data_IF_628504857372
#
_entry.id   IF_628504857372
#
_cell.length_a   1.000
_cell.length_b   1.000
_cell.length_c   1.000
_cell.angle_alpha   90.00
_cell.angle_beta   90.00
_cell.angle_gamma   90.00
#
_symmetry.space_group_name_H-M   'P 1'
#
loop_
_entity.id
_entity.type
_entity.pdbx_description
1 polymer ?
#
# COMPACT_ATOMS: atom_id res chain seq x y z
N UNK A 1 -19.81 -16.80 -13.19
CA UNK A 1 -19.39 -17.28 -12.32
C UNK A 1 -19.46 -16.39 -11.46
N UNK A 2 -20.00 -16.25 -10.04
CA UNK A 2 -19.88 -15.45 -8.77
C UNK A 2 -19.03 -15.14 -8.13
N UNK A 3 -17.97 -14.37 -8.47
CA UNK A 3 -16.39 -14.10 -8.02
C UNK A 3 -16.84 -13.48 -6.51
N UNK A 4 -16.61 -13.85 -5.18
CA UNK A 4 -16.19 -13.74 -3.94
C UNK A 4 -14.60 -13.31 -3.75
N UNK A 5 -14.60 -11.97 -3.65
CA UNK A 5 -13.48 -11.45 -3.56
C UNK A 5 -12.88 -11.17 -1.94
N UNK A 6 -11.75 -11.65 -1.66
CA UNK A 6 -11.03 -10.73 -0.42
C UNK A 6 -10.49 -9.96 -0.49
N UNK A 7 -10.93 -8.77 0.76
CA UNK A 7 -10.31 -7.54 0.77
C UNK A 7 -9.67 -7.31 1.99
N UNK A 8 -8.45 -7.21 1.74
CA UNK A 8 -7.73 -6.40 3.08
C UNK A 8 -7.06 -4.67 2.67
N UNK A 9 -7.21 -3.94 3.16
CA UNK A 9 -6.83 -2.55 3.23
C UNK A 9 -6.16 -2.02 4.66
N UNK A 10 -5.32 -0.92 4.10
CA UNK A 10 -4.67 -0.54 5.15
C UNK A 10 -4.21 0.68 5.40
N UNK A 11 -4.94 1.75 5.98
CA UNK A 11 -4.94 3.36 6.07
C UNK A 11 -4.63 3.56 7.16
N UNK A 12 -3.43 4.69 6.88
CA UNK A 12 -2.75 5.68 8.00
C UNK A 12 -3.77 6.30 8.41
N UNK A 13 -3.37 6.26 9.55
CA UNK A 13 -4.04 7.10 10.90
C UNK A 13 -2.81 8.15 10.97
N UNK A 14 -2.70 9.78 9.97
CA UNK A 14 -1.52 10.31 10.53
C UNK A 14 -1.82 11.50 11.39
N UNK A 15 -2.84 11.92 12.35
CA UNK A 15 -2.49 12.92 13.40
C UNK A 15 -3.23 12.16 14.39
N UNK A 16 -3.50 12.40 15.66
CA UNK A 16 -4.19 12.28 16.50
C UNK A 16 -5.72 12.58 16.48
N UNK A 17 -5.85 13.65 16.08
CA UNK A 17 -7.34 13.72 15.57
C UNK A 17 -7.73 13.04 14.58
N UNK A 18 -7.28 12.64 13.79
CA UNK A 18 -7.76 11.29 12.88
C UNK A 18 -7.92 10.15 13.74
N UNK A 19 -7.02 9.27 14.55
CA UNK A 19 -7.17 8.52 15.16
C UNK A 19 -8.29 9.09 15.93
N UNK A 20 -8.73 9.88 17.01
CA UNK A 20 -9.70 10.09 17.45
C UNK A 20 -11.42 10.58 16.57
N UNK A 21 -10.99 10.55 15.22
CA UNK A 21 -12.49 10.20 14.01
C UNK A 21 -12.88 9.29 14.26
N UNK A 22 -11.32 8.52 14.00
CA UNK A 22 -11.89 6.68 13.63
C UNK A 22 -12.38 5.95 14.82
N UNK A 23 -11.95 6.82 16.12
CA UNK A 23 -12.37 5.85 16.98
C UNK A 23 -14.00 6.37 17.44
N UNK A 24 -14.28 7.57 17.45
CA UNK A 24 -15.90 7.46 16.93
C UNK A 24 -16.83 6.93 15.93
N UNK A 25 -16.17 7.11 14.74
CA UNK A 25 -16.42 5.96 13.63
C UNK A 25 -16.88 4.41 14.00
N UNK A 26 -15.78 3.82 15.10
CA UNK A 26 -16.02 2.71 14.82
C UNK A 26 -16.66 2.17 16.06
N UNK A 27 -16.74 3.54 17.01
CA UNK A 27 -17.60 2.81 18.47
C UNK A 27 -18.92 3.46 18.32
N UNK A 28 -19.05 3.98 16.92
CA UNK A 28 -21.14 4.67 16.69
C UNK A 28 -21.43 5.59 17.52
N UNK A 29 -20.28 6.63 18.21
CA UNK A 29 -20.58 7.82 18.86
C UNK A 29 -21.63 8.54 17.84
N UNK A 30 -21.83 8.97 16.58
CA UNK A 30 -22.35 10.12 15.90
C UNK A 30 -23.59 9.60 16.14
N UNK A 31 -24.87 10.88 16.03
CA UNK A 31 -25.88 10.17 15.48
C UNK A 31 -26.07 10.44 14.17
N UNK A 32 -25.08 10.86 13.06
CA UNK A 32 -25.25 10.59 12.07
C UNK A 32 -23.69 10.56 11.18
N UNK A 33 -23.98 9.79 10.16
CA UNK A 33 -22.73 9.45 9.51
C UNK A 33 -22.84 9.85 7.82
N UNK A 34 -22.62 11.42 7.53
CA UNK A 34 -23.11 11.51 6.51
C UNK A 34 -21.60 11.64 5.38
N UNK A 35 -20.95 10.90 5.80
CA UNK A 35 -19.94 10.51 4.88
C UNK A 35 -20.33 8.37 4.66
N UNK A 36 -21.44 8.25 4.94
CA UNK A 36 -21.88 6.98 4.71
C UNK A 36 -22.74 6.79 5.31
N UNK A 37 -24.07 6.73 4.61
CA UNK A 37 -25.57 6.86 4.79
C UNK A 37 -26.19 5.51 5.06
N UNK A 38 -25.39 4.61 5.07
CA UNK A 38 -25.72 3.26 4.78
C UNK A 38 -25.83 2.73 6.07
N UNK A 39 -24.94 3.59 7.15
CA UNK A 39 -24.92 3.29 8.50
C UNK A 39 -26.49 3.14 9.22
N UNK A 40 -26.95 2.09 9.59
CA UNK A 40 -27.83 1.92 10.41
C UNK A 40 -27.65 1.69 11.73
N UNK A 41 -27.68 3.01 12.31
CA UNK A 41 -27.51 2.87 13.94
C UNK A 41 -28.14 2.13 14.93
N UNK A 42 -29.82 2.09 14.53
CA UNK A 42 -30.61 0.85 15.13
C UNK A 42 -29.50 -0.78 14.79
N UNK A 43 -29.51 -1.12 14.61
CA UNK A 43 -28.32 -1.76 13.98
C UNK A 43 -26.85 -2.31 14.90
N UNK A 44 -26.11 -0.67 15.34
CA UNK A 44 -25.19 -0.94 15.62
C UNK A 44 -24.65 -1.95 17.36
N UNK A 45 -25.91 -2.13 17.63
CA UNK A 45 -26.01 -2.72 19.38
C UNK A 45 -25.61 -4.65 18.74
N UNK A 46 -25.54 -4.99 17.60
CA UNK A 46 -25.57 -6.36 16.84
C UNK A 46 -23.98 -6.36 16.16
N UNK A 47 -22.93 -5.17 16.46
CA UNK A 47 -21.76 -4.90 16.03
C UNK A 47 -20.89 -6.16 17.29
N UNK A 48 -19.74 -6.34 16.58
CA UNK A 48 -18.65 -7.60 17.41
C UNK A 48 -17.74 -6.80 17.97
N UNK A 49 -17.64 -6.57 19.15
CA UNK A 49 -15.80 -6.20 19.70
C UNK A 49 -15.39 -7.78 19.66
N UNK A 50 -14.32 -7.70 18.89
CA UNK A 50 -13.35 -9.10 18.88
C UNK A 50 -12.20 -8.27 20.36
N UNK A 51 -12.00 -7.55 19.69
CA UNK A 51 -11.14 -6.72 21.52
C UNK A 51 -11.21 -5.32 21.61
N UNK A 52 -12.43 -5.20 22.40
CA UNK A 52 -13.25 -4.51 22.93
C UNK A 52 -12.05 -3.15 23.54
N UNK A 53 -12.44 -2.09 23.44
CA UNK A 53 -12.02 -0.70 23.98
C UNK A 53 -12.43 -0.26 25.17
N UNK A 54 -12.27 0.27 26.47
CA UNK A 54 -13.25 0.62 27.58
C UNK A 54 -12.91 2.04 27.65
N UNK A 55 -12.12 2.51 26.60
CA UNK A 55 -12.14 3.90 26.73
C UNK A 55 -12.29 4.57 25.38
N UNK A 56 -11.67 5.98 25.60
CA UNK A 56 -11.16 6.75 24.20
C UNK A 56 -9.89 5.88 23.63
N UNK A 57 -10.18 6.19 22.29
CA UNK A 57 -8.60 5.81 21.33
C UNK A 57 -7.62 6.63 21.61
N UNK A 58 -7.87 7.93 22.22
CA UNK A 58 -6.64 9.00 22.81
C UNK A 58 -5.96 8.23 24.30
N UNK A 59 -6.91 7.91 24.98
CA UNK A 59 -6.40 7.39 25.95
C UNK A 59 -5.80 6.00 25.48
N UNK A 60 -6.14 4.82 25.18
CA UNK A 60 -5.97 3.84 24.65
C UNK A 60 -4.39 4.01 23.71
N UNK A 61 -4.42 4.89 23.61
CA UNK A 61 -3.29 4.92 22.33
C UNK A 61 -1.73 5.43 23.51
N UNK A 62 -2.38 6.54 24.60
CA UNK A 62 -1.74 6.68 25.13
C UNK A 62 -1.12 5.47 26.07
N UNK A 63 -2.05 4.74 26.73
CA UNK A 63 -1.40 3.86 27.50
C UNK A 63 -0.43 2.60 26.58
N UNK A 64 -0.79 2.62 25.44
CA UNK A 64 0.19 1.43 24.20
C UNK A 64 1.66 2.19 24.23
N UNK A 65 1.34 3.57 24.43
CA UNK A 65 3.16 4.36 23.80
C UNK A 65 3.31 4.74 25.05
N UNK A 66 3.03 4.87 26.33
CA UNK A 66 3.10 5.09 27.86
C UNK A 66 4.53 5.36 27.78
N UNK A 67 5.73 3.74 27.53
CA UNK A 67 7.07 4.14 27.75
C UNK A 67 7.99 5.29 26.64
N UNK A 68 7.22 4.81 25.33
CA UNK A 68 7.57 6.22 24.30
C UNK A 68 7.26 7.57 24.57
N UNK A 69 5.90 7.61 25.68
CA UNK A 69 6.18 9.48 25.51
C UNK A 69 6.73 9.58 26.67
N UNK A 70 7.10 9.08 28.35
CA UNK A 70 8.44 9.00 29.15
C UNK A 70 9.71 8.60 28.35
N UNK A 71 9.83 8.36 27.49
CA UNK A 71 11.36 8.92 26.60
C UNK A 71 11.57 10.12 25.92
N UNK A 72 10.26 10.48 25.57
CA UNK A 72 9.96 11.85 24.65
C UNK A 72 10.40 12.79 25.65
N UNK A 73 9.28 12.47 26.87
CA UNK A 73 9.66 13.43 27.91
C UNK A 73 10.90 13.58 28.75
N UNK A 74 11.59 12.95 28.75
CA UNK A 74 12.96 12.59 29.45
C UNK A 74 13.97 13.33 28.42
N UNK A 75 14.18 12.99 27.37
CA UNK A 75 14.78 13.81 26.24
C UNK A 75 14.50 15.34 26.18
N UNK A 76 12.95 15.91 26.38
CA UNK A 76 12.72 16.99 26.29
C UNK A 76 13.16 18.02 27.65
N UNK A 77 13.65 17.28 28.71
CA UNK A 77 14.48 17.86 30.04
C UNK A 77 15.48 18.73 29.37
N UNK A 78 16.68 17.87 28.43
CA UNK A 78 17.67 18.34 27.77
C UNK A 78 17.78 19.35 26.10
N UNK A 79 16.56 19.18 26.00
CA UNK A 79 16.28 19.38 24.67
C UNK A 79 16.48 21.40 24.61
N UNK A 80 17.04 21.76 23.96
CA UNK A 80 16.73 23.22 23.49
C UNK A 80 15.18 23.77 23.72
N UNK A 81 15.13 24.88 24.22
CA UNK A 81 13.84 25.89 24.33
C UNK A 81 12.95 25.83 23.20
N UNK A 82 13.55 26.23 22.20
CA UNK A 82 12.89 26.37 20.97
C UNK A 82 12.61 24.56 20.41
N UNK A 83 13.28 24.07 20.32
CA UNK A 83 12.42 22.34 19.96
C UNK A 83 11.95 21.90 21.04
N UNK A 84 11.35 22.39 22.20
CA UNK A 84 10.61 21.93 23.04
C UNK A 84 9.40 21.61 22.63
N UNK A 85 8.65 20.38 22.36
CA UNK A 85 7.88 19.75 22.07
C UNK A 85 6.74 18.84 23.28
N UNK A 86 5.68 19.09 23.03
CA UNK A 86 4.82 18.39 24.15
C UNK A 86 5.13 16.35 23.03
N UNK A 87 4.83 15.24 23.24
CA UNK A 87 4.44 14.30 22.80
C UNK A 87 3.90 14.38 21.58
N UNK A 88 2.25 15.08 21.60
CA UNK A 88 1.39 14.75 20.86
C UNK A 88 1.78 16.43 19.69
N UNK A 89 2.37 17.15 20.13
CA UNK A 89 2.96 17.94 18.57
C UNK A 89 3.86 17.52 18.07
N UNK A 90 5.01 16.43 18.75
CA UNK A 90 6.23 15.61 18.29
C UNK A 90 5.02 14.67 16.95
N UNK A 91 4.71 13.75 17.84
CA UNK A 91 3.15 13.41 16.51
C UNK A 91 2.97 13.78 15.22
N UNK A 92 1.91 14.57 15.75
CA UNK A 92 1.06 15.39 14.69
C UNK A 92 1.95 16.04 13.41
N UNK A 93 3.14 16.97 13.76
CA UNK A 93 4.17 16.92 12.96
C UNK A 93 5.28 16.22 12.35
N UNK A 94 5.27 14.84 12.86
CA UNK A 94 5.82 13.38 11.97
C UNK A 94 5.40 13.62 10.46
N UNK A 95 5.86 12.84 10.27
CA UNK A 95 5.94 12.13 8.77
C UNK A 95 5.18 11.02 8.95
N UNK A 96 6.01 10.55 10.65
CA UNK A 96 5.38 9.07 10.56
C UNK A 96 3.54 9.34 10.86
N UNK A 97 3.52 8.11 10.35
CA UNK A 97 2.00 7.55 10.88
C UNK A 97 1.39 7.75 12.64
N UNK A 98 0.34 7.69 13.11
CA UNK A 98 0.18 7.89 14.46
C UNK A 98 -0.14 6.40 14.68
N UNK A 99 -0.39 5.63 13.92
CA UNK A 99 -1.69 4.05 14.28
C UNK A 99 -1.61 3.98 12.31
N UNK A 100 -2.32 2.83 12.06
CA UNK A 100 -2.59 2.38 11.16
C UNK A 100 -4.18 1.33 11.27
N UNK A 101 -5.07 1.61 10.38
CA UNK A 101 -6.54 0.91 10.11
C UNK A 101 -6.42 0.12 9.42
N UNK A 102 -6.76 -1.11 10.08
CA UNK A 102 -6.32 -2.19 8.80
C UNK A 102 -7.86 -2.94 9.01
N UNK A 103 -8.46 -2.71 7.82
CA UNK A 103 -10.03 -3.28 7.26
C UNK A 103 -9.86 -4.46 6.22
N UNK A 104 -10.72 -5.40 7.08
CA UNK A 104 -10.84 -6.55 6.29
C UNK A 104 -12.33 -6.62 6.16
N UNK A 105 -12.77 -7.32 4.84
CA UNK A 105 -14.24 -7.25 4.23
C UNK A 105 -13.87 -8.69 2.81
N UNK A 106 -15.07 -9.02 2.10
CA UNK A 106 -15.00 -9.84 1.01
C UNK A 106 -16.66 -9.12 0.23
N UNK A 107 -16.43 -9.61 -0.72
CA UNK A 107 -18.20 -9.12 -1.93
C UNK A 107 -19.46 -9.67 -0.99
N UNK A 108 -19.87 -8.93 -0.93
CA UNK A 108 -21.78 -9.03 0.26
C UNK A 108 -21.84 -10.60 0.07
N UNK A 109 -21.74 -10.90 -1.13
CA UNK A 109 -22.44 -11.76 -1.46
C UNK A 109 -21.74 -13.24 -0.91
N UNK A 110 -20.63 -13.28 -0.55
CA UNK A 110 -20.25 -14.04 0.31
C UNK A 110 -20.32 -14.30 1.83
N UNK A 111 -21.02 -13.18 2.29
CA UNK A 111 -21.29 -13.09 4.01
C UNK A 111 -23.15 -13.91 3.56
N UNK A 112 -23.60 -13.60 2.53
CA UNK A 112 -25.04 -13.71 2.75
C UNK A 112 -26.17 -14.85 3.38
N UNK A 113 -25.11 -16.07 3.60
CA UNK A 113 -25.24 -17.37 4.26
C UNK A 113 -24.91 -17.85 5.36
N UNK A 114 -24.36 -16.64 6.10
CA UNK A 114 -22.85 -16.81 6.92
C UNK A 114 -23.52 -16.36 8.38
N UNK A 115 -23.40 -17.42 10.05
CA UNK A 115 -24.12 -17.31 10.30
C UNK A 115 -23.31 -16.25 11.51
N UNK A 116 -23.81 -15.40 12.24
CA UNK A 116 -23.29 -14.73 12.92
C UNK A 116 -21.80 -15.20 13.82
N UNK A 117 -21.54 -16.49 13.74
CA UNK A 117 -20.47 -17.53 14.59
C UNK A 117 -19.44 -17.87 13.09
N UNK A 118 -20.06 -17.60 11.79
CA UNK A 118 -19.23 -18.01 10.89
C UNK A 118 -18.53 -16.58 10.76
N UNK A 119 -18.89 -15.33 10.92
CA UNK A 119 -18.71 -14.10 10.72
C UNK A 119 -17.57 -13.92 12.23
N UNK A 120 -17.65 -14.36 12.66
CA UNK A 120 -16.80 -14.10 14.71
C UNK A 120 -15.52 -15.13 13.89
N UNK A 121 -15.56 -16.48 13.33
CA UNK A 121 -14.89 -17.34 12.70
C UNK A 121 -13.96 -16.65 11.82
N UNK A 122 -14.37 -15.94 10.57
CA UNK A 122 -13.81 -15.23 9.30
C UNK A 122 -12.67 -14.50 10.02
N UNK A 123 -13.44 -13.52 10.99
CA UNK A 123 -12.71 -12.40 11.43
C UNK A 123 -11.76 -12.50 12.18
N UNK A 124 -11.19 -13.85 13.43
CA UNK A 124 -10.93 -14.22 13.86
C UNK A 124 -9.73 -14.99 13.09
N UNK A 125 -10.19 -15.63 11.93
CA UNK A 125 -8.69 -15.40 10.88
C UNK A 125 -7.86 -14.45 10.25
N UNK A 126 -8.95 -13.36 10.42
CA UNK A 126 -8.00 -11.93 9.74
C UNK A 126 -7.57 -11.97 10.82
N UNK A 127 -7.79 -12.05 12.29
CA UNK A 127 -6.96 -11.11 13.09
C UNK A 127 -6.01 -12.42 13.31
N UNK A 128 -5.80 -13.50 13.16
CA UNK A 128 -4.23 -14.38 12.97
C UNK A 128 -3.77 -13.76 12.07
N UNK A 129 -4.43 -13.44 11.41
CA UNK A 129 -3.46 -12.77 9.45
C UNK A 129 -2.67 -11.56 10.71
N UNK A 130 -3.31 -10.52 11.03
CA UNK A 130 -2.45 -9.63 11.43
C UNK A 130 -1.10 -9.71 13.05
N UNK A 131 -1.58 -10.89 13.36
CA UNK A 131 -0.43 -11.41 14.22
C UNK A 131 0.72 -12.10 13.75
N UNK A 132 0.43 -13.32 12.88
CA UNK A 132 1.35 -14.08 12.39
C UNK A 132 1.77 -13.19 10.89
N UNK A 133 1.05 -13.03 10.11
CA UNK A 133 1.91 -12.21 8.64
C UNK A 133 2.18 -10.94 8.92
N UNK A 134 1.55 -10.07 9.51
CA UNK A 134 1.65 -8.77 9.58
C UNK A 134 2.97 -8.74 10.82
N UNK A 135 2.27 -9.61 11.78
CA UNK A 135 3.49 -9.46 12.95
C UNK A 135 3.30 -8.61 13.83
N UNK A 136 1.92 -8.14 14.00
CA UNK A 136 1.74 -7.71 14.99
C UNK A 136 1.76 -8.09 16.46
N UNK A 137 2.11 -7.37 17.00
CA UNK A 137 1.60 -8.01 19.03
C UNK A 137 0.31 -7.62 19.15
N UNK A 138 -0.58 -8.42 20.41
CA UNK A 138 -1.90 -8.45 20.90
C UNK A 138 -1.47 -6.76 21.40
N UNK A 139 -0.35 -6.59 22.01
CA UNK A 139 -0.37 -5.06 22.81
C UNK A 139 -0.62 -3.83 22.03
N UNK A 140 -0.41 -4.34 20.66
CA UNK A 140 0.09 -3.02 20.04
C UNK A 140 -1.54 -2.62 18.42
N UNK A 141 -2.06 -3.96 19.78
CA UNK A 141 -3.92 -3.96 18.86
C UNK A 141 -4.50 -2.45 19.64
N UNK A 142 -5.04 -2.00 19.08
CA UNK A 142 -5.85 -1.08 19.92
C UNK A 142 -7.06 -1.00 20.03
N UNK A 143 -8.07 -1.36 19.05
CA UNK A 143 -8.93 -1.92 18.61
C UNK A 143 -9.53 -2.92 18.10
N UNK A 144 -10.23 -3.98 18.09
CA UNK A 144 -10.90 -4.61 16.82
C UNK A 144 -12.58 -5.14 16.85
N UNK A 145 -13.42 -4.34 15.88
CA UNK A 145 -14.50 -4.55 15.60
C UNK A 145 -15.11 -4.98 14.36
N UNK A 146 -15.78 -5.82 14.44
CA UNK A 146 -17.22 -6.06 13.04
C UNK A 146 -17.96 -5.42 13.26
N UNK A 147 -18.38 -4.44 11.93
CA UNK A 147 -19.42 -3.79 11.86
C UNK A 147 -20.70 -4.79 10.85
N UNK A 148 -21.83 -4.58 11.65
CA UNK A 148 -22.80 -5.14 10.91
C UNK A 148 -23.73 -4.92 10.58
N UNK A 149 -23.77 -3.58 11.01
CA UNK A 149 -24.98 -2.50 10.90
C UNK A 149 -24.81 -1.55 9.11
N UNK A 150 -23.64 -1.79 8.27
CA UNK A 150 -23.74 -1.55 7.09
C UNK A 150 -24.42 -2.61 6.28
N UNK A 151 -24.28 -2.23 4.83
CA UNK A 151 -24.54 -2.96 3.73
C UNK A 151 -23.64 -4.18 3.61
N UNK A 152 -22.20 -4.38 3.95
CA UNK A 152 -21.03 -5.48 4.17
C UNK A 152 -20.70 -5.67 4.85
N UNK A 153 -20.89 -6.81 5.95
CA UNK A 153 -19.90 -7.08 7.27
C UNK A 153 -18.45 -6.72 6.72
N UNK A 154 -17.63 -6.19 7.71
CA UNK A 154 -16.57 -5.47 7.52
C UNK A 154 -15.52 -5.57 9.13
N UNK A 155 -14.47 -5.85 8.96
CA UNK A 155 -13.87 -5.79 10.58
C UNK A 155 -12.48 -5.08 10.63
N UNK A 156 -13.12 -3.97 10.63
CA UNK A 156 -11.62 -2.81 11.80
C UNK A 156 -11.19 -3.06 12.61
N UNK A 157 -9.71 -3.24 12.38
CA UNK A 157 -8.49 -3.61 13.17
C UNK A 157 -7.67 -2.76 13.46
N UNK A 158 -7.62 -1.72 14.68
CA UNK A 158 -6.61 -0.10 14.46
C UNK A 158 -5.75 -0.50 15.38
N UNK A 159 -4.54 -0.48 14.94
CA UNK A 159 -2.82 -1.21 14.92
C UNK A 159 -2.17 0.23 15.95
N UNK A 160 -1.31 0.01 16.19
CA UNK A 160 -0.28 0.81 16.66
C UNK A 160 1.10 0.22 16.70
N UNK A 161 2.04 1.12 15.06
CA UNK A 161 2.94 0.07 14.94
C UNK A 161 4.16 0.56 15.55
N UNK A 162 4.06 0.53 16.79
CA UNK A 162 5.27 0.68 17.77
C UNK A 162 6.06 0.02 17.96
N UNK A 163 7.51 0.03 17.72
CA UNK A 163 8.73 -0.90 17.81
C UNK A 163 10.32 0.12 18.22
N UNK A 164 10.87 -0.55 18.51
CA UNK A 164 12.33 -0.37 19.22
C UNK A 164 13.58 -0.17 17.74
N UNK A 165 13.87 0.85 17.71
CA UNK A 165 15.03 0.91 16.83
C UNK A 165 16.04 1.58 17.39
N UNK A 166 17.20 0.76 16.86
CA UNK A 166 18.49 1.30 17.52
C UNK A 166 18.83 3.23 16.37
N UNK A 167 19.03 4.19 17.41
CA UNK A 167 19.47 5.09 17.27
C UNK A 167 21.08 4.95 16.66
N UNK A 168 21.25 5.07 15.73
CA UNK A 168 22.90 4.85 15.41
C UNK A 168 23.80 6.05 15.93
N UNK A 169 23.33 7.15 16.08
CA UNK A 169 24.17 8.21 16.82
C UNK A 169 24.56 8.32 18.42
N UNK A 170 23.41 7.80 19.20
CA UNK A 170 23.17 7.30 20.25
C UNK A 170 23.91 5.94 21.03
N UNK A 171 24.05 4.82 19.83
CA UNK A 171 24.44 4.03 19.65
C UNK A 171 23.16 3.24 21.09
N UNK A 172 21.60 3.84 21.44
CA UNK A 172 20.70 2.87 22.15
C UNK A 172 19.56 3.02 21.61
N UNK A 173 18.73 2.02 22.08
CA UNK A 173 17.58 1.92 21.29
C UNK A 173 16.45 2.71 21.68
N UNK A 174 15.50 3.18 21.29
CA UNK A 174 14.52 4.09 21.07
C UNK A 174 13.33 3.46 20.75
N UNK A 175 12.06 3.88 21.32
CA UNK A 175 10.66 3.74 20.79
C UNK A 175 10.41 4.69 19.68
N UNK A 176 9.79 4.08 18.44
CA UNK A 176 9.11 4.78 16.94
C UNK A 176 8.00 4.27 16.73
N UNK A 177 6.77 5.36 16.12
CA UNK A 177 6.38 4.42 15.06
C UNK A 177 6.57 4.35 13.98
N UNK A 178 6.04 3.31 13.42
CA UNK A 178 6.76 2.63 12.10
C UNK A 178 6.16 1.62 11.16
N UNK A 179 5.20 2.40 10.72
CA UNK A 179 4.48 1.79 9.57
C UNK A 179 5.34 0.39 8.89
N UNK A 180 6.31 0.94 8.32
CA UNK A 180 7.28 0.66 7.57
C UNK A 180 7.51 -0.66 7.62
N UNK A 181 8.15 -0.76 9.04
CA UNK A 181 8.29 -2.50 9.70
C UNK A 181 7.41 -3.31 9.24
N UNK A 182 6.28 -3.04 9.18
CA UNK A 182 4.87 -3.99 8.80
C UNK A 182 4.70 -4.10 7.90
N UNK A 183 4.82 -3.28 6.56
CA UNK A 183 4.10 -2.85 5.05
C UNK A 183 5.25 -1.80 5.03
N UNK A 184 5.84 -2.13 4.02
CA UNK A 184 7.19 -1.73 3.45
C UNK A 184 7.43 -0.59 2.61
N UNK A 185 5.63 -1.27 1.18
CA UNK A 185 5.94 -0.54 0.25
C UNK A 185 4.47 -1.27 -0.34
N UNK A 186 4.29 -0.70 -1.86
CA UNK A 186 3.17 -1.08 -2.64
C UNK A 186 3.39 -2.50 -2.63
N UNK A 187 4.56 -3.11 -3.11
CA UNK A 187 4.87 -4.30 -3.12
C UNK A 187 4.83 -5.35 -2.24
N UNK A 188 4.90 -5.16 -1.73
CA UNK A 188 5.08 -5.29 0.00
C UNK A 188 3.47 -6.00 0.52
N UNK A 189 3.00 -4.52 -0.05
CA UNK A 189 1.13 -4.63 0.71
C UNK A 189 0.43 -5.48 -0.71
N UNK A 190 1.28 -6.07 -1.53
CA UNK A 190 0.66 -6.82 -2.66
C UNK A 190 0.85 -8.22 -2.08
N UNK A 191 2.03 -8.35 -1.76
CA UNK A 191 2.45 -9.59 -0.93
C UNK A 191 1.56 -10.02 -0.31
N UNK A 192 1.44 -9.10 0.83
CA UNK A 192 0.71 -9.62 2.04
C UNK A 192 -0.61 -9.83 1.63
N UNK A 193 -1.44 -9.03 0.68
CA UNK A 193 -2.75 -9.44 0.48
C UNK A 193 -2.52 -10.97 -0.22
N UNK A 194 -1.64 -11.26 -0.97
CA UNK A 194 -1.65 -12.86 -1.62
C UNK A 194 -1.65 -13.86 -0.09
N UNK A 195 -0.77 -13.34 0.94
CA UNK A 195 -0.59 -14.30 1.88
C UNK A 195 -2.35 -14.41 2.67
N UNK A 196 -2.84 -13.14 2.94
CA UNK A 196 -3.94 -13.20 3.19
C UNK A 196 -5.44 -13.68 2.56
N UNK A 197 -5.22 -13.97 1.38
CA UNK A 197 -6.38 -14.72 0.50
C UNK A 197 -5.79 -16.55 0.60
N UNK A 198 -4.01 -16.98 0.56
CA UNK A 198 -3.84 -17.91 0.69
C UNK A 198 -4.01 -19.08 2.26
N UNK A 199 -4.28 -17.79 3.16
CA UNK A 199 -4.81 -18.06 4.73
C UNK A 199 -6.15 -18.15 4.75
N UNK A 200 -7.34 -17.42 4.29
CA UNK A 200 -8.04 -17.37 3.80
C UNK A 200 -9.20 -18.71 2.99
N UNK A 201 -8.28 -18.93 1.68
CA UNK A 201 -8.10 -20.61 1.04
C UNK A 201 -7.66 -21.86 2.08
N UNK A 202 -6.73 -21.77 3.10
CA UNK A 202 -6.41 -22.75 4.04
C UNK A 202 -7.37 -23.01 4.96
N UNK A 203 -8.07 -22.28 5.38
CA UNK A 203 -8.84 -21.99 6.20
C UNK A 203 -10.70 -22.48 5.63
N UNK A 204 -10.57 -22.65 4.18
CA UNK A 204 -11.49 -23.45 3.27
C UNK A 204 -12.59 -22.15 2.92
N UNK A 205 -12.35 -21.03 3.38
CA UNK A 205 -13.13 -19.90 2.80
C UNK A 205 -13.16 -19.90 0.94
N UNK A 206 -14.19 -19.99 0.40
CA UNK A 206 -13.91 -20.01 -1.17
C UNK A 206 -14.26 -18.52 -1.58
N UNK A 207 -12.85 -17.72 -1.41
CA UNK A 207 -12.20 -16.20 -1.83
C UNK A 207 -11.93 -16.34 -2.85
N UNK A 208 -11.71 -15.46 -3.58
CA UNK A 208 -10.80 -15.11 -4.54
C UNK A 208 -9.73 -14.13 -4.63
N UNK A 209 -8.56 -14.01 -4.78
CA UNK A 209 -7.63 -12.91 -4.82
C UNK A 209 -7.89 -11.84 -5.82
N UNK A 210 -8.53 -10.60 -5.10
CA UNK A 210 -8.25 -9.34 -6.05
C UNK A 210 -7.72 -9.29 -7.37
N UNK A 211 -7.76 -8.39 -8.39
CA UNK A 211 -6.97 -8.18 -9.35
C UNK A 211 -5.63 -7.39 -8.65
N UNK A 212 -4.83 -8.58 -9.27
CA UNK A 212 -2.90 -7.36 -8.50
C UNK A 212 -3.09 -6.15 -9.50
N UNK A 213 -2.23 -5.45 -8.44
CA UNK A 213 -1.98 -3.43 -9.58
C UNK A 213 -2.93 -3.56 -10.34
N UNK A 214 -4.44 -3.27 -9.65
CA UNK A 214 -5.49 -2.88 -10.40
C UNK A 214 -5.35 -1.48 -10.41
N UNK A 215 -5.76 -0.59 -11.25
CA UNK A 215 -5.28 0.85 -11.35
C UNK A 215 -6.62 1.90 -10.64
N UNK A 216 -7.46 0.84 -10.34
CA UNK A 216 -8.75 1.09 -9.72
C UNK A 216 -8.51 2.22 -8.81
N UNK A 217 -8.22 3.34 -9.10
CA UNK A 217 -8.14 5.00 -8.10
C UNK A 217 -9.73 4.56 -6.90
N UNK A 218 -8.81 4.89 -5.69
CA UNK A 218 -10.35 4.87 -4.76
C UNK A 218 -11.13 5.90 -5.09
N UNK A 219 -12.27 5.43 -5.87
CA UNK A 219 -13.33 6.36 -5.86
C UNK A 219 -14.22 6.73 -4.24
N UNK A 220 -14.44 7.89 -3.77
CA UNK A 220 -14.64 8.25 -2.25
C UNK A 220 -16.38 7.60 -2.21
N UNK A 221 -15.99 6.62 -1.16
CA UNK A 221 -17.54 5.70 -1.31
C UNK A 221 -19.22 6.07 -1.54
N UNK A 222 -18.96 7.29 -0.89
CA UNK A 222 -20.29 8.48 -1.14
C UNK A 222 -20.53 8.57 -2.90
N UNK A 223 -19.16 8.88 -3.58
CA UNK A 223 -19.54 8.84 -4.79
C UNK A 223 -19.87 7.45 -5.72
N UNK A 224 -19.22 6.91 -5.73
CA UNK A 224 -19.39 5.26 -6.01
C UNK A 224 -21.29 4.96 -5.83
N UNK A 225 -21.50 4.75 -4.39
CA UNK A 225 -22.62 4.29 -3.81
C UNK A 225 -23.58 5.25 -4.64
N UNK A 226 -23.67 6.44 -4.44
CA UNK A 226 -24.37 7.25 -5.23
C UNK A 226 -24.61 6.72 -6.61
N UNK A 227 -23.55 6.54 -7.50
CA UNK A 227 -23.79 6.30 -8.84
C UNK A 227 -24.27 5.09 -8.71
N UNK A 228 -23.90 3.90 -8.50
CA UNK A 228 -24.46 2.28 -8.45
C UNK A 228 -26.05 2.47 -7.87
N UNK A 229 -26.15 2.80 -7.26
CA UNK A 229 -27.66 3.11 -6.35
C UNK A 229 -28.61 3.60 -7.58
N UNK A 230 -28.09 4.83 -8.14
CA UNK A 230 -29.09 5.34 -9.80
C UNK A 230 -29.59 4.22 -10.30
N UNK A 231 -28.09 3.19 -10.93
CA UNK A 231 -28.86 2.23 -11.91
C UNK A 231 -29.02 1.36 -11.11
N UNK A 232 -28.91 1.07 -10.22
CA UNK A 232 -29.96 -0.45 -9.57
C UNK A 232 -31.16 0.19 -9.19
N UNK A 233 -31.38 1.42 -8.57
CA UNK A 233 -32.79 1.91 -8.81
C UNK A 233 -33.69 1.89 -9.76
N UNK A 234 -32.75 2.21 -10.98
CA UNK A 234 -33.63 2.53 -12.23
C UNK A 234 -33.86 1.46 -12.76
N UNK A 235 -32.63 -0.77 -12.32
CA UNK A 235 -33.36 -1.06 -13.11
C UNK A 235 -34.26 -1.77 -11.88
N UNK A 236 -34.51 -1.71 -10.91
CA UNK A 236 -35.17 -2.24 -9.95
C UNK A 236 -36.64 -1.87 -10.75
N UNK A 237 -36.79 -0.20 -10.77
CA UNK A 237 -38.37 0.03 -11.29
C UNK A 237 -38.61 -0.28 -12.50
N UNK A 238 -37.87 -0.36 -13.78
CA UNK A 238 -37.78 -0.98 -14.34
C UNK A 238 -38.67 -2.29 -14.76
N UNK A 239 -37.81 -3.16 -13.79
CA UNK A 239 -37.88 -4.65 -13.67
C UNK A 239 -39.62 -4.66 -12.95
N UNK A 240 -39.77 -3.59 -12.00
CA UNK A 240 -41.41 -3.67 -11.54
C UNK A 240 -42.50 -3.14 -12.41
N UNK A 241 -42.25 -2.19 -13.50
CA UNK A 241 -42.83 -1.76 -14.08
C UNK A 241 -42.86 -3.13 -15.13
N UNK A 242 -42.45 -3.49 -15.61
CA UNK A 242 -42.09 -4.72 -16.74
C UNK A 242 -43.34 -5.86 -16.40
N UNK A 243 -42.83 -6.49 -14.81
CA UNK A 243 -43.47 -7.12 -13.94
C UNK A 243 -45.40 -6.94 -14.01
N UNK A 244 -45.84 -5.85 -13.96
CA UNK A 244 -46.92 -5.24 -13.55
C UNK A 244 -47.60 -5.31 -15.12
N UNK A 245 -46.79 -5.07 -15.99
CA UNK A 245 -47.67 -5.14 -17.10
C UNK A 245 -47.55 -6.18 -18.12
N UNK A 246 -46.65 -6.91 -17.78
CA UNK A 246 -46.66 -8.63 -17.59
C UNK A 246 -47.89 -9.47 -17.27
N UNK A 247 -48.34 -9.24 -15.98
CA UNK A 247 -49.11 -9.75 -15.12
C UNK A 247 -50.65 -9.24 -15.70
N UNK A 248 -50.10 -7.69 -16.15
CA UNK A 248 -52.24 -7.16 -16.52
C UNK A 248 -52.21 -7.77 -18.23
N UNK A 249 -51.06 -8.04 -18.54
CA UNK A 249 -51.01 -8.42 -19.98
C UNK A 249 -51.50 -10.20 -20.02
N UNK A 250 -50.79 -11.13 -19.69
CA UNK A 250 -51.37 -12.40 -19.45
C UNK A 250 -52.86 -12.47 -18.58
N UNK A 251 -53.48 -11.71 -17.75
CA UNK A 251 -54.76 -12.05 -17.55
C UNK A 251 -55.77 -11.59 -18.48
N UNK A 252 -55.72 -10.54 -19.32
CA UNK A 252 -56.13 -9.84 -20.40
C UNK A 252 -55.57 -10.97 -21.76
N UNK A 253 -55.21 -11.95 -21.77
CA UNK A 253 -54.79 -12.89 -22.86
C UNK A 253 -55.49 -13.83 -22.68
N UNK A 254 -56.01 -14.03 -21.23
CA UNK A 254 -57.12 -15.22 -20.95
C UNK A 254 -58.10 -14.80 -22.00
N UNK A 255 -58.76 -14.05 -21.70
CA UNK A 255 -60.20 -13.55 -22.15
C UNK A 255 -60.10 -13.58 -23.48
N UNK A 256 -58.98 -13.95 -24.21
CA UNK A 256 -59.00 -13.72 -26.09
C UNK A 256 -60.19 -15.12 -26.42
N UNK A 257 -60.75 -14.41 -27.82
CA UNK A 257 -62.05 -15.55 -28.27
C UNK A 257 -61.27 -16.00 -29.06
N UNK A 258 -61.71 -17.36 -29.73
CA UNK A 258 -61.55 -17.62 -31.38
C UNK A 258 -62.16 -17.10 -32.19
N UNK A 259 -62.43 -16.33 -33.69
CA UNK A 259 -62.80 -15.67 -34.36
C UNK A 259 -63.72 -16.89 -34.62
N UNK A 260 -65.15 -16.79 -34.78
CA UNK A 260 -66.14 -18.29 -35.67
C UNK A 260 -65.25 -18.02 -37.13
N UNK A 261 -65.07 -19.29 -37.77
CA UNK A 261 -64.95 -19.77 -39.09
C UNK A 261 -63.45 -19.61 -39.25
N UNK A 262 -62.55 -19.03 -38.29
CA UNK A 262 -61.19 -18.55 -38.61
C UNK A 262 -60.37 -19.70 -38.00
N UNK A 263 -59.15 -20.11 -38.78
CA UNK A 263 -57.88 -20.41 -38.33
C UNK A 263 -56.84 -19.72 -37.78
N UNK A 264 -56.65 -18.63 -38.03
CA UNK A 264 -55.38 -17.14 -37.89
C UNK A 264 -55.53 -16.06 -37.23
N UNK A 265 -57.11 -15.55 -37.13
CA UNK A 265 -57.49 -14.78 -36.38
C UNK A 265 -58.32 -15.13 -34.57
N UNK A 266 -57.44 -14.16 -34.16
CA UNK A 266 -58.12 -13.99 -32.53
C UNK A 266 -58.95 -12.47 -32.48
N UNK A 267 -59.90 -12.67 -31.85
CA UNK A 267 -60.99 -11.62 -31.72
C UNK A 267 -59.53 -11.21 -30.15
N UNK A 268 -59.44 -10.14 -29.82
CA UNK A 268 -58.80 -9.22 -28.69
C UNK A 268 -59.50 -7.89 -28.36
N UNK A 269 -60.01 -8.19 -27.21
CA UNK A 269 -60.94 -6.64 -26.74
C UNK A 269 -59.31 -5.35 -26.60
N UNK A 270 -60.20 -4.44 -26.76
CA UNK A 270 -59.10 -2.73 -26.95
C UNK A 270 -58.41 -2.95 -25.75
N UNK A 271 -58.92 -3.12 -24.86
CA UNK A 271 -58.28 -2.96 -23.57
C UNK A 271 -57.05 -4.04 -23.41
N UNK A 272 -57.22 -5.30 -23.92
CA UNK A 272 -55.93 -5.86 -24.31
C UNK A 272 -54.99 -6.13 -25.18
N UNK A 273 -55.44 -5.39 -26.52
CA UNK A 273 -54.28 -4.71 -27.18
C UNK A 273 -53.41 -3.47 -27.00
N UNK A 274 -54.19 -2.62 -26.57
CA UNK A 274 -53.66 -1.40 -24.91
C UNK A 274 -52.48 -2.01 -24.64
N UNK A 275 -52.97 -2.81 -23.66
CA UNK A 275 -51.89 -3.83 -22.72
C UNK A 275 -50.51 -4.45 -23.54
N UNK A 276 -50.84 -5.16 -24.30
CA UNK A 276 -49.79 -5.46 -25.66
C UNK A 276 -48.73 -4.26 -25.90
N UNK A 277 -49.33 -3.07 -26.36
CA UNK A 277 -48.85 -2.10 -26.47
C UNK A 277 -48.22 -1.19 -25.51
N UNK A 278 -48.90 -1.51 -24.18
CA UNK A 278 -47.96 -1.40 -22.93
C UNK A 278 -46.48 -1.76 -23.09
N UNK A 279 -46.53 -2.97 -22.60
CA UNK A 279 -45.70 -3.85 -22.65
C UNK A 279 -44.61 -3.61 -24.27
N UNK A 280 -44.96 -3.82 -25.28
CA UNK A 280 -43.89 -3.17 -26.22
C UNK A 280 -43.51 -2.13 -26.10
N UNK A 281 -43.77 -1.13 -25.25
CA UNK A 281 -43.24 0.25 -25.13
C UNK A 281 -42.35 0.08 -23.90
N UNK A 282 -42.46 -0.80 -23.19
CA UNK A 282 -41.56 -0.97 -22.02
C UNK A 282 -40.67 -1.37 -22.35
N UNK A 283 -40.78 -2.82 -23.06
CA UNK A 283 -39.49 -3.60 -23.84
C UNK A 283 -39.11 -2.69 -24.86
N UNK A 284 -39.34 -1.52 -25.59
CA UNK A 284 -38.66 -1.04 -26.34
C UNK A 284 -37.61 -0.09 -25.37
N UNK A 285 -37.51 0.40 -24.31
CA UNK A 285 -37.05 1.15 -23.28
C UNK A 285 -36.06 0.39 -22.84
N UNK A 286 -35.96 -1.45 -22.77
CA UNK A 286 -34.85 -1.96 -22.41
C UNK A 286 -34.34 -1.87 -23.57
N UNK A 287 -34.73 -2.94 -24.69
CA UNK A 287 -34.01 -2.72 -25.81
C UNK A 287 -32.96 -0.99 -26.10
N UNK A 288 -33.43 -0.28 -25.75
CA UNK A 288 -32.68 1.43 -25.78
C UNK A 288 -31.70 0.87 -24.74
N UNK A 289 -31.33 0.29 -23.79
CA UNK A 289 -30.63 0.13 -22.68
C UNK A 289 -29.46 -0.45 -23.08
N UNK A 290 -29.56 -1.68 -24.19
CA UNK A 290 -28.76 -2.77 -24.63
C UNK A 290 -27.58 -2.31 -24.59
N UNK A 291 -27.56 -0.95 -26.25
CA UNK A 291 -26.45 -0.52 -26.59
C UNK A 291 -25.60 0.01 -25.51
N UNK A 292 -26.16 0.66 -24.55
CA UNK A 292 -25.21 1.26 -23.93
C UNK A 292 -24.73 0.38 -22.70
N UNK A 293 -25.53 -0.71 -22.02
CA UNK A 293 -25.05 -1.71 -21.97
C UNK A 293 -23.71 -3.05 -22.23
N UNK A 294 -23.81 -2.59 -23.79
CA UNK A 294 -23.04 -3.18 -24.57
C UNK A 294 -21.95 -2.07 -24.66
N UNK A 295 -21.79 -1.20 -24.80
CA UNK A 295 -20.62 -0.01 -24.77
C UNK A 295 -20.15 -0.51 -23.54
N UNK A 296 -20.58 -0.35 -22.30
CA UNK A 296 -20.18 -0.43 -21.08
C UNK A 296 -19.49 -1.85 -20.88
N UNK A 297 -19.90 -2.83 -21.22
CA UNK A 297 -19.38 -4.19 -21.84
C UNK A 297 -17.83 -4.13 -22.31
N UNK A 298 -18.10 -3.81 -23.10
CA UNK A 298 -16.95 -3.31 -23.84
C UNK A 298 -15.94 -2.41 -23.56
N UNK A 299 -15.84 -1.37 -23.14
CA UNK A 299 -15.27 -0.64 -22.31
C UNK A 299 -14.08 -1.58 -21.38
N UNK A 300 -15.31 -2.33 -20.48
CA UNK A 300 -14.74 -3.21 -19.39
C UNK A 300 -13.52 -4.52 -20.14
N UNK A 301 -13.75 -5.01 -21.17
CA UNK A 301 -13.12 -5.45 -21.65
C UNK A 301 -12.01 -5.07 -22.41
N UNK A 302 -12.01 -3.68 -22.92
CA UNK A 302 -10.76 -3.08 -23.13
C UNK A 302 -9.78 -2.92 -22.07
N UNK A 303 -9.98 -2.51 -21.00
CA UNK A 303 -9.71 -2.06 -19.71
C UNK A 303 -9.50 -3.70 -19.03
N UNK A 304 -9.73 -4.71 -19.30
CA UNK A 304 -9.26 -6.04 -18.82
C UNK A 304 -7.93 -6.41 -20.00
N UNK A 305 -8.34 -6.33 -21.15
CA UNK A 305 -6.72 -6.70 -22.32
C UNK A 305 -6.06 -5.62 -21.95
N UNK A 306 -5.94 -4.48 -22.02
CA UNK A 306 -5.06 -3.74 -21.44
C UNK A 306 -4.47 -3.74 -20.02
N UNK A 307 -5.35 -4.00 -19.02
CA UNK A 307 -4.28 -4.38 -17.68
C UNK A 307 -3.92 -6.00 -17.75
N UNK A 308 -4.16 -6.47 -18.63
CA UNK A 308 -3.34 -7.97 -19.00
C UNK A 308 -1.86 -7.68 -19.51
N UNK A 309 -2.20 -6.76 -20.71
CA UNK A 309 -0.85 -6.08 -20.87
C UNK A 309 -0.23 -5.49 -19.99
N UNK A 310 -0.27 -4.73 -19.20
CA UNK A 310 0.83 -4.12 -18.06
C UNK A 310 0.97 -4.96 -17.33
N UNK A 311 0.13 -6.05 -16.56
CA UNK A 311 0.24 -7.09 -16.01
C UNK A 311 1.65 -7.92 -16.36
N UNK A 312 2.08 -8.11 -17.68
CA UNK A 312 3.07 -9.03 -18.49
C UNK A 312 4.41 -7.89 -18.57
N UNK A 313 4.26 -6.43 -18.91
CA UNK A 313 5.18 -5.70 -18.39
C UNK A 313 5.85 -5.87 -17.35
N UNK A 314 4.77 -5.88 -16.40
CA UNK A 314 5.15 -5.21 -15.13
C UNK A 314 5.88 -6.54 -14.89
N UNK A 315 5.77 -8.24 -15.05
CA UNK A 315 6.31 -9.12 -14.43
C UNK A 315 7.74 -9.07 -15.37
N UNK A 316 7.69 -8.56 -16.75
CA UNK A 316 9.28 -8.29 -17.26
C UNK A 316 9.87 -7.34 -16.27
N UNK A 317 9.99 -6.37 -16.34
CA UNK A 317 10.51 -5.33 -14.96
C UNK A 317 10.76 -5.51 -13.92
N UNK A 318 9.91 -6.95 -13.63
CA UNK A 318 10.60 -7.54 -11.91
C UNK A 318 11.66 -8.12 -12.43
N UNK A 319 11.76 -9.01 -13.56
CA UNK A 319 12.98 -10.25 -13.65
C UNK A 319 13.92 -8.97 -14.09
N UNK A 320 13.74 -7.68 -14.78
CA UNK A 320 14.82 -7.11 -14.75
C UNK A 320 15.86 -6.46 -14.04
N UNK A 321 14.48 -5.90 -12.72
CA UNK A 321 15.24 -5.07 -11.52
C UNK A 321 15.52 -6.52 -10.84
N UNK A 322 15.14 -7.71 -10.81
CA UNK A 322 15.76 -8.52 -10.09
C UNK A 322 17.01 -9.27 -10.87
N UNK A 323 17.56 -9.05 -12.02
CA UNK A 323 18.63 -9.13 -12.84
C UNK A 323 19.74 -8.36 -12.49
N UNK A 324 18.95 -6.57 -12.66
CA UNK A 324 20.03 -5.23 -12.36
C UNK A 324 20.82 -5.95 -10.78
N UNK A 325 19.61 -6.44 -9.97
CA UNK A 325 20.22 -6.22 -8.09
C UNK A 325 21.08 -7.23 -8.61
N UNK A 326 21.12 -8.36 -8.53
CA UNK A 326 22.18 -9.72 -8.78
C UNK A 326 23.50 -8.80 -9.22
N UNK A 327 23.39 -8.57 -10.62
CA UNK A 327 24.74 -7.49 -11.19
C UNK A 327 25.25 -6.74 -10.20
N UNK A 328 24.85 -6.21 -9.74
CA UNK A 328 25.11 -4.74 -9.09
C UNK A 328 25.78 -4.88 -7.39
N UNK A 329 24.80 -6.49 -6.77
CA UNK A 329 25.71 -7.36 -5.86
C UNK A 329 26.84 -7.74 -6.25
N UNK A 330 27.24 -8.37 -7.59
CA UNK A 330 28.48 -9.04 -8.01
C UNK A 330 29.31 -7.61 -8.21
N UNK A 331 28.47 -6.58 -9.04
CA UNK A 331 30.01 -5.50 -9.09
C UNK A 331 30.17 -5.00 -7.95
N UNK A 332 29.37 -5.38 -6.54
CA UNK A 332 30.02 -4.65 -5.55
C UNK A 332 30.95 -5.29 -4.70
N UNK A 333 30.85 -6.73 -5.29
CA UNK A 333 32.06 -7.67 -4.35
C UNK A 333 33.04 -7.30 -5.19
N UNK A 334 33.21 -7.17 -6.71
CA UNK A 334 34.27 -6.81 -7.18
C UNK A 334 35.20 -5.73 -7.04
N UNK A 335 34.55 -4.86 -6.40
CA UNK A 335 35.06 -3.70 -6.34
C UNK A 335 35.30 -3.57 -4.77
N UNK A 336 34.80 -4.60 -3.82
CA UNK A 336 35.40 -4.91 -2.82
C UNK A 336 36.78 -5.21 -2.70
N UNK A 337 36.92 -6.42 -3.63
CA UNK A 337 37.77 -6.81 -3.76
C UNK A 337 39.34 -6.41 -4.26
N UNK A 338 38.59 -5.39 -5.19
CA UNK A 338 40.01 -4.82 -5.95
C UNK A 338 39.98 -3.53 -4.64
N UNK A 339 39.64 -3.03 -4.06
CA UNK A 339 39.90 -2.19 -3.25
C UNK A 339 40.70 -3.06 -1.77
N UNK A 340 40.66 -4.48 -1.80
CA UNK A 340 41.60 -5.42 -1.17
C UNK A 340 42.59 -5.29 -1.60
N UNK A 341 42.63 -5.65 -2.76
CA UNK A 341 44.27 -5.63 -3.88
C UNK A 341 44.84 -4.57 -4.12
N UNK A 342 44.20 -3.47 -3.66
CA UNK A 342 44.44 -1.87 -4.05
C UNK A 342 45.53 -1.55 -2.62
N UNK A 343 44.91 -2.02 -1.35
CA UNK A 343 45.27 -2.28 -0.27
C UNK A 343 46.58 -2.33 0.24
N UNK A 344 46.63 -3.98 -0.54
CA UNK A 344 47.91 -5.24 -0.40
C UNK A 344 48.72 -4.69 -1.05
N UNK A 345 48.65 -3.69 -2.23
CA UNK A 345 49.73 -2.97 -3.07
C UNK A 345 50.38 -1.77 -2.61
N UNK A 346 49.42 -0.98 -1.63
CA UNK A 346 50.00 0.69 -1.46
C UNK A 346 50.87 -0.13 0.24
N UNK A 347 50.66 -1.25 0.72
CA UNK A 347 51.16 -1.77 1.82
C UNK A 347 52.76 -2.32 1.30
N UNK A 348 52.92 -3.35 0.49
CA UNK A 348 53.79 -3.36 -0.53
C UNK A 348 54.77 -2.28 -0.69
N UNK A 349 54.15 -1.20 -1.31
CA UNK A 349 54.88 -0.12 -1.87
C UNK A 349 55.84 0.61 -0.32
N UNK A 350 54.61 1.10 0.30
CA UNK A 350 55.17 1.31 2.05
C UNK A 350 56.84 0.70 2.66
N UNK A 351 56.02 -0.50 2.49
CA UNK A 351 57.40 -1.68 2.58
C UNK A 351 58.43 -1.70 1.78
N UNK A 352 58.37 -0.80 0.86
CA UNK A 352 60.12 -0.67 -0.11
C UNK A 352 59.91 0.61 0.43
N UNK A 353 59.33 1.20 0.52
CA UNK A 353 59.94 2.79 0.70
C UNK A 353 61.01 2.86 2.16
N UNK A 354 60.03 1.88 3.16
CA UNK A 354 60.67 1.99 4.86
C UNK A 354 62.16 0.93 3.98
N UNK A 355 62.30 -0.03 3.40
CA UNK A 355 63.77 -0.38 2.83
C UNK A 355 64.53 0.75 2.40
N UNK A 356 63.95 1.86 1.61
CA UNK A 356 64.75 2.33 0.89
C UNK A 356 65.46 3.29 1.89
N UNK A 357 64.55 3.56 3.15
CA UNK A 357 65.17 4.74 4.13
C UNK A 357 66.19 4.10 5.34
N UNK A 358 66.03 2.58 5.55
CA UNK A 358 66.78 1.95 5.76
C UNK A 358 68.20 1.78 5.59
N UNK A 359 68.17 1.83 4.10
CA UNK A 359 69.65 1.44 3.68
C UNK A 359 70.24 3.07 2.82
N UNK A 360 69.35 4.02 2.99
CA UNK A 360 70.25 5.34 2.56
C UNK A 360 70.67 6.47 3.23
N UNK A 361 71.71 6.78 3.25
CA UNK A 361 72.65 7.71 3.98
C UNK A 361 72.55 9.14 3.13
N UNK A 362 71.55 9.59 2.79
CA UNK A 362 71.21 10.51 2.39
C UNK A 362 69.76 11.40 3.38
N UNK A 363 70.55 12.11 4.06
CA UNK A 363 69.73 12.71 5.40
C UNK A 363 68.48 13.40 4.58
N UNK A 364 68.65 14.16 3.68
CA UNK A 364 67.06 15.10 2.51
C UNK A 364 66.47 14.41 2.17
N UNK A 365 66.56 13.09 1.29
CA UNK A 365 65.99 11.95 1.19
C UNK A 365 65.48 11.34 1.87
N UNK A 366 65.98 11.03 2.75
CA UNK A 366 65.43 10.19 4.34
C UNK A 366 64.04 11.17 4.83
N UNK A 367 64.12 12.34 5.06
CA UNK A 367 63.02 13.53 5.65
C UNK A 367 61.89 13.46 4.37
N UNK A 368 62.04 13.25 3.04
CA UNK A 368 60.60 13.78 2.00
C UNK A 368 60.39 12.40 2.42
N UNK A 369 61.16 11.18 2.60
CA UNK A 369 60.11 9.87 2.41
C UNK A 369 60.08 9.38 3.35
N UNK A 370 60.08 10.06 4.30
CA UNK A 370 59.26 9.61 6.08
C UNK A 370 58.23 10.75 5.92
N UNK A 371 58.11 11.70 5.36
CA UNK A 371 56.86 12.99 5.31
C UNK A 371 55.80 12.10 3.92
N UNK A 372 56.20 11.46 3.41
CA UNK A 372 55.27 10.48 2.40
C UNK A 372 54.59 9.66 3.19
N UNK A 373 55.37 8.83 4.17
CA UNK A 373 55.16 7.53 4.87
C UNK A 373 54.48 7.97 6.02
N UNK A 374 54.52 9.05 6.65
CA UNK A 374 53.71 9.32 8.06
C UNK A 374 52.38 10.10 7.43
N UNK A 375 52.25 10.96 5.82
CA UNK A 375 51.29 11.21 5.40
C UNK A 375 50.50 9.95 4.85
N UNK A 376 50.47 9.03 4.81
CA UNK A 376 49.83 7.48 3.99
C UNK A 376 49.47 6.64 5.49
N UNK A 377 50.46 7.03 5.81
CA UNK A 377 50.15 6.49 7.75
C UNK A 377 49.00 6.80 8.66
N UNK A 378 48.57 8.09 7.95
CA UNK A 378 47.69 8.46 8.63
C UNK A 378 46.13 8.97 8.36
N UNK A 379 46.57 8.64 6.95
CA UNK A 379 44.79 8.50 6.09
C UNK A 379 44.49 7.59 6.14
N UNK A 380 42.87 7.09 6.52
CA UNK A 380 41.82 5.99 5.78
C UNK A 380 41.96 6.74 4.34
N UNK A 381 41.99 5.70 3.62
CA UNK A 381 41.87 5.99 1.75
C UNK A 381 40.77 5.53 1.53
N UNK A 382 39.93 6.69 0.74
CA UNK A 382 38.67 6.10 0.23
C UNK A 382 38.99 6.19 -1.27
N UNK A 383 37.77 6.51 -2.11
CA UNK A 383 38.34 6.45 -3.30
C UNK A 383 38.11 8.01 -4.25
N UNK A 384 38.15 8.90 -3.53
CA UNK A 384 38.32 10.48 -3.42
C UNK A 384 39.89 10.72 -3.15
N UNK A 385 40.86 9.45 -2.51
CA UNK A 385 41.86 10.31 -2.00
C UNK A 385 42.92 9.52 -3.01
N UNK A 386 42.63 8.46 -4.00
CA UNK A 386 43.29 7.78 -4.82
C UNK A 386 43.18 8.62 -5.88
N UNK A 387 42.06 10.02 -6.86
CA UNK A 387 42.49 10.63 -7.27
C UNK A 387 43.08 11.95 -7.07
N UNK A 388 43.42 12.00 -5.75
CA UNK A 388 44.41 13.67 -5.46
C UNK A 388 45.75 13.16 -5.20
N UNK A 389 45.98 11.51 -5.02
CA UNK A 389 47.29 11.25 -5.25
C UNK A 389 47.71 11.34 -6.82
N UNK A 390 46.75 11.33 -7.82
CA UNK A 390 47.19 11.26 -8.99
C UNK A 390 47.45 12.49 -9.50
N UNK A 391 46.83 13.46 -9.25
CA UNK A 391 46.93 14.69 -9.23
C UNK A 391 48.15 15.82 -8.62
N UNK A 392 48.71 15.25 -7.30
CA UNK A 392 50.10 15.94 -6.56
C UNK A 392 51.13 15.71 -7.40
N UNK A 393 51.18 13.97 -7.95
CA UNK A 393 51.91 14.08 -9.30
C UNK A 393 52.21 14.02 -10.43
N UNK A 394 51.39 15.42 -10.81
CA UNK A 394 51.34 16.07 -12.06
C UNK A 394 52.27 17.28 -11.68
N UNK A 395 52.82 17.48 -10.39
CA UNK A 395 54.01 18.32 -10.50
C UNK A 395 55.28 18.02 -10.37
N UNK A 396 56.02 17.30 -10.96
CA UNK A 396 57.24 16.38 -10.77
C UNK A 396 57.17 15.02 -11.47
N UNK A 397 57.43 15.87 -12.68
CA UNK A 397 57.60 15.10 -13.89
C UNK A 397 57.87 13.29 -14.41
N UNK A 398 56.50 12.99 -15.33
CA UNK A 398 57.24 12.26 -16.39
C UNK A 398 57.41 10.75 -15.77
N UNK A 399 56.34 9.88 -15.11
CA UNK A 399 56.53 8.72 -14.96
C UNK A 399 54.88 8.19 -14.71
N UNK A 400 53.80 8.89 -15.37
CA UNK A 400 52.87 7.97 -15.75
C UNK A 400 52.67 8.61 -16.98
N UNK A 401 51.88 7.90 -18.18
CA UNK A 401 51.57 8.42 -19.20
C UNK A 401 50.23 7.97 -19.26
N UNK A 402 49.30 9.16 -18.95
CA UNK A 402 47.60 9.62 -19.30
C UNK A 402 46.75 8.59 -20.43
N UNK A 403 48.06 8.67 -21.21
CA UNK A 403 46.85 8.33 -21.74
C UNK A 403 46.98 6.71 -22.79
N UNK A 404 47.26 6.11 -21.24
CA UNK A 404 46.86 4.20 -21.18
C UNK A 404 46.07 3.97 -20.15
N UNK A 405 45.53 5.38 -19.93
CA UNK A 405 44.38 4.50 -18.78
C UNK A 405 43.16 4.15 -19.60
N UNK A 406 42.12 2.62 -19.43
CA UNK A 406 41.27 2.73 -20.53
C UNK A 406 40.07 3.57 -20.28
N UNK A 407 39.26 3.98 -21.10
CA UNK A 407 38.17 4.83 -21.55
C UNK A 407 36.97 4.84 -20.04
N UNK A 408 36.73 3.54 -19.66
CA UNK A 408 36.10 2.83 -18.69
C UNK A 408 36.21 3.43 -17.56
N UNK A 409 37.86 3.71 -17.31
CA UNK A 409 37.97 4.50 -15.80
C UNK A 409 38.33 5.97 -15.90
N UNK A 410 37.56 6.74 -16.51
CA UNK A 410 37.78 7.97 -16.59
C UNK A 410 36.12 7.98 -16.23
N UNK A 411 36.30 7.99 -15.00
CA UNK A 411 34.61 8.53 -14.01
C UNK A 411 34.12 9.60 -15.08
N UNK A 412 32.60 9.14 -15.60
CA UNK A 412 31.47 9.57 -15.95
C UNK A 412 30.96 10.48 -14.89
N UNK A 413 31.70 12.39 -15.22
CA UNK A 413 30.94 13.24 -13.76
C UNK A 413 30.52 13.41 -14.47
N UNK A 414 28.96 12.50 -14.16
CA UNK A 414 27.53 13.14 -14.74
C UNK A 414 27.09 13.90 -13.11
N UNK A 415 27.46 14.93 -13.51
CA UNK A 415 26.50 16.49 -12.44
C UNK A 415 25.40 16.13 -12.03
N UNK A 416 25.16 15.83 -11.18
CA UNK A 416 23.95 15.22 -10.44
C UNK A 416 23.56 16.99 -10.15
N UNK A 417 23.06 17.36 -11.00
CA UNK A 417 22.53 18.52 -11.04
C UNK A 417 21.56 19.17 -9.12
N UNK A 418 21.31 19.76 -8.99
CA UNK A 418 21.02 20.26 -7.61
C UNK A 418 19.44 20.85 -7.88
N UNK A 419 19.26 20.36 -8.93
CA UNK A 419 17.54 20.46 -10.00
C UNK A 419 16.84 19.71 -9.23
N UNK A 420 17.14 18.47 -8.96
CA UNK A 420 16.03 17.55 -9.12
C UNK A 420 15.86 17.09 -7.51
N UNK A 421 16.19 18.33 -6.64
CA UNK A 421 15.78 18.26 -5.45
C UNK A 421 14.31 18.30 -4.96
N UNK A 422 13.23 19.32 -6.16
CA UNK A 422 12.14 19.84 -5.93
C UNK A 422 10.95 19.13 -6.28
N UNK A 423 11.48 17.66 -7.31
CA UNK A 423 10.31 16.66 -7.70
C UNK A 423 9.73 15.60 -6.78
N UNK A 424 10.26 15.69 -6.09
CA UNK A 424 9.86 14.48 -4.76
C UNK A 424 8.84 14.96 -3.92
N UNK A 425 8.26 15.90 -4.42
CA UNK A 425 6.80 15.96 -3.59
C UNK A 425 6.51 14.70 -4.03
N UNK A 426 6.03 13.58 -2.78
CA UNK A 426 5.64 12.33 -2.74
C UNK A 426 3.89 12.63 -2.41
N UNK A 427 3.57 12.62 -3.97
CA UNK A 427 2.15 12.73 -4.18
C UNK A 427 1.44 11.96 -2.58
N UNK A 428 0.83 12.64 -2.32
CA UNK A 428 -0.39 11.46 -1.24
C UNK A 428 -0.73 10.29 -1.73
N UNK A 429 -0.57 9.39 -2.04
CA UNK A 429 -1.07 7.68 -2.71
C UNK A 429 -0.71 6.92 -1.71
N UNK A 430 -1.98 6.79 -0.27
CA UNK A 430 -1.84 6.12 0.18
C UNK A 430 -3.81 5.63 -0.38
N UNK A 431 -3.23 4.32 -1.15
CA UNK A 431 -4.96 3.32 -1.46
C UNK A 431 -4.12 2.41 -0.50
#
# INVERSE_FOLDING_TARGET
>A
MNLNYAIFRSEPIMTMSDLRQIGSHNNREKQAYNSNPDIKLELSKDNIELLPINTTYTKGFKEITKEYEKEHNERMKTERKERKRTFTEMLNKSRNVVADELLFTATHKFFDNMTREDIINWANTCMDFVYEDLGYKKEQVLHSVIHLDEETPHLHCVVIPLVKKLDKRTNTERYTISKKQYIKDKIHLSELQDKYHQRLTEKGYDLERGIKNSDTKHQKTKELKKTTRYYENKVKNINKKLDIVMNEFDEKMKTTKKVPFSKTQLLIEKDTFDSMNKVINETKKVIELEPKIQELFSEVNHYTKSHQTLEKENQSMQREIKSLKTRNHNLTEENNNLKSYISTILEAIKRFFRKILLFGNDKSKSDTTREIIEYYDNKDFNSDDVYDISRSTDKEDELFDYANIPSYMKSNKNTYNEKDKDDFELEKWIL
#
